data_IF_841701934528
#
_entry.id   IF_841701934528
#
_cell.length_a   1.000
_cell.length_b   1.000
_cell.length_c   1.000
_cell.angle_alpha   90.00
_cell.angle_beta   90.00
_cell.angle_gamma   90.00
#
_symmetry.space_group_name_H-M   'P 1'
#
loop_
_entity.id
_entity.type
_entity.pdbx_description
1 polymer ?
#
# COMPACT_ATOMS: atom_id res chain seq x y z
N UNK A 1 -28.05 51.59 -79.94
CA UNK A 1 -28.54 51.38 -81.42
C UNK A 1 -26.93 50.97 -81.92
N UNK A 2 -26.64 50.10 -82.58
CA UNK A 2 -25.60 49.85 -83.88
C UNK A 2 -26.41 48.64 -84.41
N UNK A 3 -26.55 48.89 -86.07
CA UNK A 3 -27.11 48.27 -86.76
C UNK A 3 -25.87 47.28 -87.70
N UNK A 4 -26.46 46.27 -88.02
CA UNK A 4 -26.09 45.69 -88.60
C UNK A 4 -24.75 45.79 -89.67
N UNK A 5 -23.79 45.39 -90.10
CA UNK A 5 -22.75 45.18 -91.11
C UNK A 5 -22.33 43.78 -91.38
N UNK A 6 -23.26 43.08 -92.44
CA UNK A 6 -23.09 41.92 -92.73
C UNK A 6 -21.54 41.52 -93.58
N UNK A 7 -20.97 40.39 -92.90
CA UNK A 7 -19.49 39.85 -93.58
C UNK A 7 -19.20 38.14 -92.62
N UNK A 8 -19.99 37.55 -93.56
CA UNK A 8 -19.62 35.82 -93.22
C UNK A 8 -18.33 35.49 -93.91
N UNK A 9 -18.33 35.38 -92.45
CA UNK A 9 -16.44 34.37 -92.14
C UNK A 9 -17.42 32.82 -91.29
N UNK A 10 -17.81 32.31 -91.61
CA UNK A 10 -18.05 30.56 -90.82
C UNK A 10 -16.36 30.47 -90.39
N UNK A 11 -16.11 31.25 -89.02
CA UNK A 11 -15.59 30.32 -88.06
C UNK A 11 -16.67 29.96 -87.71
N UNK A 12 -16.69 28.74 -87.53
CA UNK A 12 -17.45 27.56 -86.19
C UNK A 12 -16.42 27.45 -85.23
N UNK A 13 -16.23 28.52 -85.24
CA UNK A 13 -15.39 28.82 -83.23
C UNK A 13 -16.90 28.07 -82.35
N UNK A 14 -16.63 27.11 -81.75
CA UNK A 14 -17.89 26.68 -80.38
C UNK A 14 -16.75 27.70 -79.72
N UNK A 15 -17.40 28.71 -79.15
CA UNK A 15 -17.34 29.18 -78.15
C UNK A 15 -17.97 28.55 -76.68
N UNK A 16 -17.54 27.38 -76.07
CA UNK A 16 -17.96 26.60 -75.54
C UNK A 16 -17.51 27.38 -74.27
N UNK A 17 -19.01 28.07 -73.70
CA UNK A 17 -19.00 28.79 -72.40
C UNK A 17 -18.81 27.69 -71.74
N UNK A 18 -17.25 27.87 -71.06
CA UNK A 18 -16.79 26.98 -69.99
C UNK A 18 -17.90 28.01 -68.87
N UNK A 19 -18.45 26.81 -68.39
CA UNK A 19 -19.52 26.98 -67.31
C UNK A 19 -18.59 26.16 -66.70
N UNK A 20 -17.51 27.01 -65.36
CA UNK A 20 -16.68 27.02 -64.44
C UNK A 20 -17.21 25.96 -63.87
N UNK A 21 -16.69 24.24 -63.44
CA UNK A 21 -17.31 23.18 -62.78
C UNK A 21 -18.16 24.46 -61.72
N UNK A 22 -19.60 24.31 -61.91
CA UNK A 22 -20.19 24.69 -60.23
C UNK A 22 -19.96 24.03 -58.89
N UNK A 23 -19.93 24.15 -58.10
CA UNK A 23 -19.67 23.85 -56.55
C UNK A 23 -21.32 22.41 -56.71
N UNK A 24 -21.23 21.23 -56.34
CA UNK A 24 -21.98 20.64 -55.99
C UNK A 24 -22.53 20.01 -57.00
N UNK A 25 -21.65 20.38 -58.49
CA UNK A 25 -22.62 19.10 -59.66
C UNK A 25 -23.67 19.62 -60.30
N UNK A 26 -24.08 21.52 -59.59
CA UNK A 26 -25.09 22.00 -60.44
C UNK A 26 -24.99 22.70 -61.46
N UNK A 27 -26.20 22.74 -62.72
CA UNK A 27 -25.87 23.37 -64.09
C UNK A 27 -26.43 24.34 -64.22
N UNK A 28 -27.32 24.93 -63.28
CA UNK A 28 -27.65 26.08 -63.43
C UNK A 28 -27.43 27.06 -62.77
N UNK A 29 -27.30 28.64 -63.16
CA UNK A 29 -26.92 29.84 -63.13
C UNK A 29 -28.31 30.49 -62.30
N UNK A 30 -28.12 30.93 -61.35
CA UNK A 30 -29.26 32.38 -60.83
C UNK A 30 -28.94 33.72 -60.49
N UNK A 31 -29.66 34.29 -60.24
CA UNK A 31 -30.00 35.78 -59.94
C UNK A 31 -30.70 36.30 -58.95
N UNK A 32 -31.51 35.34 -58.65
CA UNK A 32 -32.35 35.37 -57.27
C UNK A 32 -33.27 33.93 -56.85
N UNK A 33 -33.81 33.93 -55.94
CA UNK A 33 -34.52 32.57 -55.62
C UNK A 33 -35.38 31.80 -56.47
N UNK A 34 -35.78 32.71 -57.46
CA UNK A 34 -37.10 32.44 -58.06
C UNK A 34 -36.26 31.92 -59.49
N UNK A 35 -35.13 31.78 -59.59
CA UNK A 35 -34.53 31.63 -61.09
C UNK A 35 -34.23 29.85 -60.43
N UNK A 36 -34.66 29.49 -59.31
CA UNK A 36 -34.24 28.44 -59.43
C UNK A 36 -35.74 27.00 -59.45
N UNK A 37 -35.31 26.09 -60.03
CA UNK A 37 -36.46 25.33 -60.55
C UNK A 37 -37.01 24.06 -59.44
N UNK A 38 -36.49 23.85 -58.61
CA UNK A 38 -36.51 23.16 -57.51
C UNK A 38 -37.01 23.37 -56.57
N UNK A 39 -38.28 22.96 -55.31
CA UNK A 39 -38.60 23.48 -54.27
C UNK A 39 -37.53 23.22 -52.89
N UNK A 40 -37.75 24.05 -52.20
CA UNK A 40 -36.69 24.63 -51.31
C UNK A 40 -35.09 24.50 -52.00
N UNK A 41 -34.52 24.74 -53.10
CA UNK A 41 -33.32 25.39 -53.57
C UNK A 41 -32.90 27.02 -53.22
N UNK A 42 -32.22 28.02 -53.20
CA UNK A 42 -32.05 28.73 -52.88
C UNK A 42 -31.00 29.16 -53.57
N UNK A 43 -31.27 30.95 -53.95
CA UNK A 43 -29.69 31.45 -54.73
C UNK A 43 -28.31 32.10 -54.29
N UNK A 44 -27.67 30.81 -53.77
CA UNK A 44 -26.40 30.98 -53.59
C UNK A 44 -24.88 31.74 -54.38
N UNK A 45 -24.91 32.88 -53.33
CA UNK A 45 -23.88 34.27 -53.90
C UNK A 45 -22.63 33.33 -54.63
N UNK A 46 -21.89 33.77 -55.47
CA UNK A 46 -20.59 33.39 -56.04
C UNK A 46 -19.42 34.50 -56.32
N UNK A 47 -18.58 34.86 -55.94
CA UNK A 47 -17.54 35.98 -56.17
C UNK A 47 -17.09 35.78 -57.23
N UNK A 48 -17.96 37.23 -58.05
CA UNK A 48 -17.67 37.58 -59.55
C UNK A 48 -18.37 36.87 -60.60
N UNK A 49 -19.80 35.75 -60.01
CA UNK A 49 -20.13 35.21 -60.94
C UNK A 49 -21.79 35.23 -60.82
N UNK A 50 -22.10 34.77 -61.27
CA UNK A 50 -24.08 34.27 -60.85
C UNK A 50 -23.59 33.87 -60.01
N UNK A 51 -24.66 33.78 -59.11
CA UNK A 51 -25.06 32.66 -58.41
C UNK A 51 -25.52 31.06 -58.82
N UNK A 52 -25.77 30.23 -58.24
CA UNK A 52 -25.94 29.02 -58.22
C UNK A 52 -27.29 28.46 -57.53
N UNK A 53 -28.06 27.58 -57.97
CA UNK A 53 -28.78 27.14 -56.93
C UNK A 53 -28.11 26.14 -55.45
N UNK A 54 -28.26 26.13 -54.91
CA UNK A 54 -28.19 25.37 -53.95
C UNK A 54 -29.30 24.69 -52.78
N UNK A 55 -29.43 23.74 -52.50
CA UNK A 55 -30.28 23.13 -51.78
C UNK A 55 -29.99 23.28 -50.15
N UNK A 56 -30.32 23.89 -49.72
CA UNK A 56 -30.27 24.04 -47.88
C UNK A 56 -30.75 22.56 -47.26
N UNK A 57 -29.66 22.18 -46.62
CA UNK A 57 -29.52 21.55 -45.74
C UNK A 57 -30.47 21.66 -44.70
N UNK A 58 -31.37 19.75 -43.43
CA UNK A 58 -32.00 20.47 -42.38
C UNK A 58 -31.72 20.96 -41.83
N UNK A 59 -30.73 21.19 -41.19
CA UNK A 59 -29.90 21.87 -40.34
C UNK A 59 -28.97 22.69 -40.63
N UNK A 60 -28.78 23.22 -41.95
CA UNK A 60 -27.96 23.97 -42.44
C UNK A 60 -26.73 24.32 -41.82
N UNK A 61 -26.35 23.17 -41.73
CA UNK A 61 -24.88 22.44 -40.78
C UNK A 61 -23.63 22.29 -42.10
N UNK A 62 -22.37 22.92 -42.04
CA UNK A 62 -21.74 22.16 -43.09
C UNK A 62 -21.48 21.23 -42.70
N UNK A 63 -21.09 20.33 -43.74
CA UNK A 63 -20.61 18.88 -43.31
C UNK A 63 -19.39 18.62 -44.62
N UNK A 64 -18.83 17.52 -44.35
CA UNK A 64 -17.44 17.65 -45.64
C UNK A 64 -18.44 16.52 -46.08
N UNK A 65 -19.17 16.92 -47.24
CA UNK A 65 -19.86 16.07 -47.98
C UNK A 65 -19.70 16.55 -49.95
N UNK A 66 -18.94 17.76 -50.20
CA UNK A 66 -18.56 18.12 -51.58
C UNK A 66 -19.53 19.12 -52.23
N UNK A 67 -20.40 19.55 -50.97
CA UNK A 67 -21.88 20.49 -51.14
C UNK A 67 -21.96 21.53 -50.25
N UNK A 68 -22.32 23.01 -51.16
CA UNK A 68 -22.79 23.84 -49.71
C UNK A 68 -23.98 23.67 -48.67
N UNK A 69 -23.59 22.99 -47.92
CA UNK A 69 -25.29 23.05 -46.97
C UNK A 69 -26.01 23.69 -46.47
N UNK A 70 -24.95 24.77 -46.13
CA UNK A 70 -25.75 26.31 -45.89
C UNK A 70 -25.98 26.91 -46.54
N UNK A 71 -25.36 27.42 -47.80
CA UNK A 71 -25.65 27.69 -49.09
C UNK A 71 -25.26 29.32 -49.30
N UNK A 72 -24.03 29.37 -48.43
CA UNK A 72 -23.59 30.28 -47.99
C UNK A 72 -22.74 31.27 -49.16
N UNK A 73 -22.34 30.69 -50.14
CA UNK A 73 -21.55 30.24 -51.43
C UNK A 73 -19.93 29.68 -51.15
N UNK A 74 -20.09 29.10 -49.76
CA UNK A 74 -18.52 28.56 -49.73
C UNK A 74 -18.83 26.74 -49.52
N UNK A 75 -18.30 25.77 -49.81
CA UNK A 75 -17.77 24.75 -49.89
C UNK A 75 -17.28 24.10 -48.53
N UNK A 76 -18.04 23.52 -48.00
CA UNK A 76 -17.59 22.62 -46.61
C UNK A 76 -16.37 23.53 -45.61
N UNK A 77 -17.15 24.49 -45.69
CA UNK A 77 -16.72 25.56 -45.00
C UNK A 77 -17.29 25.50 -43.15
N UNK A 78 -16.61 24.62 -42.24
CA UNK A 78 -17.07 23.85 -40.83
C UNK A 78 -16.06 25.05 -40.19
N UNK A 79 -17.34 24.87 -39.23
CA UNK A 79 -16.72 25.02 -37.95
C UNK A 79 -15.28 26.15 -37.58
N UNK A 80 -14.68 26.49 -37.12
CA UNK A 80 -13.51 26.91 -37.83
C UNK A 80 -12.75 25.84 -35.74
N UNK A 81 -13.73 25.52 -35.57
CA UNK A 81 -13.30 24.72 -33.97
C UNK A 81 -13.98 23.68 -33.82
N UNK A 82 -13.13 22.77 -33.29
CA UNK A 82 -13.74 21.40 -33.45
C UNK A 82 -13.13 20.75 -32.01
N UNK A 83 -13.95 19.54 -31.57
CA UNK A 83 -13.45 18.79 -30.15
C UNK A 83 -14.87 18.03 -30.32
N UNK A 84 -14.09 16.76 -30.61
CA UNK A 84 -14.77 15.30 -30.48
C UNK A 84 -15.07 14.48 -28.83
N UNK A 85 -14.33 15.17 -27.84
CA UNK A 85 -14.05 14.97 -26.78
C UNK A 85 -15.25 14.99 -26.05
N UNK A 86 -15.36 14.10 -24.72
CA UNK A 86 -16.89 14.48 -23.91
C UNK A 86 -17.25 15.55 -23.62
N UNK A 87 -18.22 15.83 -23.50
CA UNK A 87 -18.60 17.49 -23.14
C UNK A 87 -18.29 17.68 -21.57
N UNK A 88 -17.65 18.78 -21.41
CA UNK A 88 -17.20 19.02 -19.77
C UNK A 88 -15.82 18.90 -19.89
N UNK A 89 -14.76 18.35 -21.04
CA UNK A 89 -13.67 17.61 -21.21
C UNK A 89 -12.58 18.99 -21.65
N UNK A 90 -13.53 20.11 -22.64
CA UNK A 90 -12.41 20.99 -23.51
C UNK A 90 -11.77 22.12 -22.35
N UNK A 91 -10.66 22.08 -22.67
CA UNK A 91 -9.64 23.12 -22.47
C UNK A 91 -8.91 22.75 -20.64
N UNK A 92 -9.98 21.64 -20.45
CA UNK A 92 -9.69 21.10 -19.46
C UNK A 92 -8.12 20.21 -19.54
N UNK A 93 -7.12 20.13 -18.10
CA UNK A 93 -5.91 19.61 -18.31
C UNK A 93 -4.86 19.75 -19.56
N UNK A 94 -4.95 19.13 -20.36
CA UNK A 94 -3.61 18.58 -22.07
C UNK A 94 -5.26 18.79 -22.73
N UNK A 95 -6.35 18.78 -22.64
CA UNK A 95 -7.29 18.54 -23.85
C UNK A 95 -7.57 19.79 -24.81
N UNK A 96 -7.63 20.08 -25.46
CA UNK A 96 -7.85 21.18 -26.29
C UNK A 96 -8.66 21.26 -27.67
N UNK A 97 -9.31 21.76 -27.93
CA UNK A 97 -10.05 22.16 -29.22
C UNK A 97 -8.81 22.18 -30.55
N UNK A 98 -8.90 21.55 -31.54
CA UNK A 98 -8.49 21.51 -32.72
C UNK A 98 -9.10 22.26 -33.83
N UNK A 99 -8.60 22.31 -35.05
CA UNK A 99 -9.34 23.00 -36.24
C UNK A 99 -9.54 22.11 -37.15
N UNK A 100 -11.63 22.66 -37.16
CA UNK A 100 -12.07 21.45 -38.36
C UNK A 100 -11.56 21.59 -39.68
N UNK A 101 -11.21 20.24 -40.56
CA UNK A 101 -10.94 20.24 -41.62
C UNK A 101 -11.52 19.27 -42.54
N UNK A 102 -11.80 19.01 -43.34
CA UNK A 102 -12.11 17.88 -44.45
C UNK A 102 -11.30 17.18 -44.62
N UNK A 103 -10.97 15.88 -44.37
CA UNK A 103 -10.28 14.42 -44.55
C UNK A 103 -10.63 14.33 -46.59
N UNK A 104 -9.49 13.96 -47.15
CA UNK A 104 -9.69 13.00 -48.49
C UNK A 104 -10.96 11.94 -48.75
N UNK A 105 -11.47 12.17 -47.55
CA UNK A 105 -13.01 11.10 -47.82
C UNK A 105 -14.50 11.37 -47.51
N UNK A 106 -14.03 13.03 -47.20
CA UNK A 106 -15.51 13.36 -46.94
C UNK A 106 -16.19 13.16 -45.49
N UNK A 107 -14.70 13.09 -44.75
CA UNK A 107 -14.83 12.89 -43.38
C UNK A 107 -14.11 14.97 -42.79
N UNK A 108 -15.08 14.64 -41.63
CA UNK A 108 -14.84 15.72 -40.54
C UNK A 108 -13.54 15.44 -39.91
N UNK A 109 -12.14 15.82 -40.17
CA UNK A 109 -11.38 15.75 -39.13
C UNK A 109 -11.46 17.14 -38.19
N UNK A 110 -10.79 16.66 -37.10
CA UNK A 110 -10.22 18.22 -35.96
C UNK A 110 -8.56 18.08 -36.01
N UNK A 111 -7.82 18.54 -36.56
CA UNK A 111 -6.71 18.60 -36.55
C UNK A 111 -6.30 19.42 -35.11
N UNK A 112 -5.26 18.78 -34.64
CA UNK A 112 -4.78 18.93 -33.43
C UNK A 112 -5.41 19.71 -32.39
N UNK A 113 -6.16 18.87 -31.80
CA UNK A 113 -7.69 18.32 -30.79
C UNK A 113 -6.44 17.15 -30.43
N UNK A 114 -7.04 17.19 -28.78
CA UNK A 114 -6.25 16.73 -27.92
C UNK A 114 -7.16 15.86 -27.02
N UNK A 115 -7.12 14.44 -26.64
CA UNK A 115 -8.61 13.85 -25.99
C UNK A 115 -8.40 13.44 -24.57
N UNK A 116 -9.00 13.35 -24.08
CA UNK A 116 -9.50 12.68 -22.81
C UNK A 116 -8.43 11.38 -22.92
N UNK A 117 -7.36 11.20 -21.90
CA UNK A 117 -6.92 9.56 -21.39
C UNK A 117 -6.84 8.84 -20.10
N UNK A 118 -6.85 7.81 -20.16
CA UNK A 118 -6.83 7.21 -18.82
C UNK A 118 -5.82 7.89 -18.03
N UNK A 119 -5.95 8.30 -16.86
CA UNK A 119 -5.44 8.80 -16.15
C UNK A 119 -3.84 8.23 -15.22
N UNK A 120 -2.98 9.07 -15.39
CA UNK A 120 -1.41 8.64 -15.59
C UNK A 120 -0.93 9.96 -14.27
N UNK A 121 -0.12 9.00 -12.90
CA UNK A 121 0.42 9.93 -11.95
C UNK A 121 1.80 10.67 -12.46
N UNK A 122 1.27 11.41 -13.56
CA UNK A 122 1.98 12.20 -14.07
C UNK A 122 2.11 14.00 -13.83
N UNK A 123 1.80 14.20 -13.22
CA UNK A 123 1.12 15.85 -13.00
C UNK A 123 0.47 16.91 -13.94
N UNK A 124 -0.38 16.08 -14.52
CA UNK A 124 -1.27 16.32 -15.62
C UNK A 124 -2.50 15.37 -15.84
N UNK A 125 -3.77 16.45 -15.81
CA UNK A 125 -4.95 16.32 -16.03
C UNK A 125 -5.36 15.67 -17.46
N UNK A 126 -5.14 14.13 -17.01
CA UNK A 126 -5.04 13.02 -18.64
C UNK A 126 -6.17 12.98 -19.00
N UNK A 127 -7.26 12.88 -17.76
CA UNK A 127 -8.11 12.67 -18.18
C UNK A 127 -9.58 14.10 -18.74
N UNK A 128 -8.76 14.96 -18.89
CA UNK A 128 -9.74 16.19 -18.75
C UNK A 128 -11.15 16.23 -17.75
N UNK A 129 -10.46 15.62 -16.47
CA UNK A 129 -12.38 15.83 -15.56
C UNK A 129 -12.04 17.52 -14.53
N UNK A 130 -10.40 17.90 -15.03
CA UNK A 130 -10.16 19.29 -14.01
C UNK A 130 -9.36 19.40 -12.92
N UNK A 131 -9.47 17.77 -12.37
CA UNK A 131 -8.29 16.71 -11.13
C UNK A 131 -7.18 16.78 -12.06
N UNK A 132 -5.69 16.65 -10.95
CA UNK A 132 -5.17 16.11 -11.49
C UNK A 132 -4.65 14.99 -10.78
N UNK A 133 -3.79 13.86 -11.34
CA UNK A 133 -3.22 12.50 -11.04
C UNK A 133 -4.43 12.25 -9.70
N UNK A 134 -5.99 11.96 -10.01
CA UNK A 134 -6.77 11.57 -9.10
C UNK A 134 -6.77 9.85 -9.54
N UNK A 135 -7.19 9.74 -8.29
CA UNK A 135 -6.91 7.79 -8.00
C UNK A 135 -5.94 7.32 -7.62
N UNK A 136 -4.81 8.25 -7.51
CA UNK A 136 -3.28 7.59 -7.07
C UNK A 136 -3.14 8.24 -5.66
N UNK A 137 -2.22 7.27 -4.93
CA UNK A 137 -2.07 7.14 -3.44
C UNK A 137 -0.89 7.37 -3.13
N UNK A 138 -1.26 9.33 -2.90
CA UNK A 138 -0.16 10.12 -2.75
C UNK A 138 0.56 9.99 -1.22
N UNK A 139 -0.31 9.52 -0.61
CA UNK A 139 -0.31 9.43 1.16
C UNK A 139 0.74 8.07 1.33
N UNK A 140 0.52 7.08 1.01
CA UNK A 140 1.47 6.12 1.54
C UNK A 140 1.91 5.08 0.39
N UNK A 141 2.22 5.79 -1.02
CA UNK A 141 2.98 4.89 -2.22
C UNK A 141 4.17 5.92 -1.66
N UNK A 142 5.29 4.55 -1.76
CA UNK A 142 6.54 5.11 -1.97
C UNK A 142 7.57 5.56 -2.83
N UNK A 143 6.56 5.55 -4.21
CA UNK A 143 7.02 5.98 -5.40
C UNK A 143 6.31 7.04 -5.98
N UNK A 144 5.56 7.38 -5.40
CA UNK A 144 4.60 8.66 -4.91
C UNK A 144 3.90 9.82 -4.29
N UNK A 145 5.26 9.50 -3.28
CA UNK A 145 4.65 10.26 -1.94
C UNK A 145 4.57 11.26 -2.17
N UNK A 146 3.47 12.70 -1.34
CA UNK A 146 3.06 14.02 -1.47
C UNK A 146 2.93 14.48 -2.61
N UNK A 147 3.47 13.88 -4.15
CA UNK A 147 3.20 13.78 -5.38
C UNK A 147 3.42 12.63 -6.48
N UNK A 148 2.86 12.85 -7.32
CA UNK A 148 3.65 11.43 -8.67
C UNK A 148 4.98 11.87 -9.04
N UNK A 149 5.46 10.76 -9.14
CA UNK A 149 7.23 10.61 -9.56
C UNK A 149 7.83 11.30 -7.84
N UNK A 150 7.34 11.35 -6.87
CA UNK A 150 7.95 11.66 -5.90
C UNK A 150 8.28 10.61 -4.82
N UNK A 151 9.77 9.53 -5.38
CA UNK A 151 10.10 8.24 -4.63
C UNK A 151 10.49 8.24 -3.65
N UNK A 152 10.52 8.06 -2.79
CA UNK A 152 11.23 7.94 -0.94
C UNK A 152 12.38 7.34 -1.57
N UNK A 153 13.69 7.22 -0.85
CA UNK A 153 15.03 7.02 -0.79
C UNK A 153 14.94 5.76 0.19
N UNK A 154 15.74 4.49 -0.61
CA UNK A 154 15.82 3.41 -0.03
C UNK A 154 15.85 3.33 1.94
N UNK A 155 15.06 2.64 2.32
CA UNK A 155 14.47 2.76 3.50
C UNK A 155 13.56 3.25 4.16
N UNK A 156 13.16 4.33 3.27
CA UNK A 156 12.05 5.14 3.78
C UNK A 156 10.60 5.14 3.13
N UNK A 157 9.78 5.75 4.18
CA UNK A 157 8.15 4.83 3.79
C UNK A 157 7.32 6.10 3.66
N UNK A 158 6.33 6.33 2.91
CA UNK A 158 5.67 7.44 2.76
C UNK A 158 4.65 7.59 3.70
N UNK A 159 4.55 8.76 4.78
CA UNK A 159 3.36 8.45 5.73
C UNK A 159 2.97 9.68 5.58
N UNK A 160 1.62 10.47 4.96
CA UNK A 160 1.02 11.03 5.12
C UNK A 160 1.11 12.34 4.17
N UNK A 161 1.93 11.49 2.74
CA UNK A 161 2.95 12.48 1.99
C UNK A 161 4.26 13.14 1.75
N UNK A 162 4.80 12.54 3.33
CA UNK A 162 6.18 13.03 3.31
C UNK A 162 6.51 11.69 3.28
N UNK A 163 8.09 11.32 2.71
CA UNK A 163 8.74 10.84 3.15
C UNK A 163 9.54 10.59 4.52
N UNK A 164 8.98 9.95 5.15
CA UNK A 164 9.65 9.78 6.78
C UNK A 164 10.11 8.45 6.99
N UNK A 165 11.10 8.36 7.68
CA UNK A 165 11.99 7.34 8.81
C UNK A 165 13.38 7.31 7.72
N UNK A 166 14.46 7.29 7.84
CA UNK A 166 15.48 6.26 7.88
C UNK A 166 15.22 5.42 8.86
N UNK A 167 14.49 4.20 8.78
CA UNK A 167 14.75 3.42 9.99
C UNK A 167 15.94 3.11 10.23
N UNK A 168 16.29 3.01 11.74
CA UNK A 168 17.67 2.64 12.30
C UNK A 168 17.66 1.21 12.16
N UNK A 169 18.89 0.44 11.23
CA UNK A 169 18.45 -0.77 10.70
C UNK A 169 19.74 -1.54 11.84
N UNK A 170 20.55 -0.99 11.95
CA UNK A 170 21.56 -1.65 12.84
C UNK A 170 21.65 -0.80 14.29
N UNK A 171 21.60 -1.46 15.28
CA UNK A 171 21.19 -0.94 16.67
C UNK A 171 22.20 -1.48 17.55
N UNK A 172 23.90 -1.22 16.84
CA UNK A 172 24.61 -1.70 17.84
C UNK A 172 25.03 -0.43 18.15
N UNK A 173 26.00 0.01 18.93
CA UNK A 173 26.56 1.37 19.78
C UNK A 173 27.43 1.88 18.34
N UNK A 174 26.96 3.00 18.33
CA UNK A 174 27.78 4.14 17.25
C UNK A 174 26.97 3.94 15.86
N UNK A 175 26.14 3.20 15.39
CA UNK A 175 25.25 3.03 14.21
C UNK A 175 24.23 3.83 13.94
N UNK A 176 24.45 4.85 13.04
CA UNK A 176 23.27 5.71 12.55
C UNK A 176 22.77 5.84 11.44
N UNK A 177 22.73 4.46 10.84
CA UNK A 177 22.22 4.96 9.72
C UNK A 177 21.05 5.03 8.80
N UNK A 178 20.35 6.08 10.04
CA UNK A 178 19.05 6.96 9.23
C UNK A 178 19.39 8.14 9.79
N UNK A 179 20.60 8.69 10.11
CA UNK A 179 21.02 9.89 10.04
C UNK A 179 20.52 11.44 10.80
N UNK A 180 19.60 10.63 12.20
CA UNK A 180 18.79 11.29 12.69
C UNK A 180 19.58 12.06 13.67
N UNK A 181 20.59 11.23 14.52
CA UNK A 181 22.04 11.22 15.32
C UNK A 181 21.61 10.97 16.48
N UNK A 182 20.26 10.08 16.49
CA UNK A 182 20.70 9.15 17.65
C UNK A 182 21.18 7.99 17.43
N UNK A 183 21.56 6.99 18.14
CA UNK A 183 22.94 5.35 17.39
C UNK A 183 22.24 4.40 18.96
N UNK A 184 22.25 2.99 18.09
CA UNK A 184 21.94 2.77 18.91
C UNK A 184 20.83 2.04 19.68
N UNK A 185 20.64 1.49 20.87
CA UNK A 185 19.67 1.91 21.68
C UNK A 185 19.32 2.74 22.11
N UNK A 186 19.78 4.11 22.26
CA UNK A 186 19.45 5.25 22.49
C UNK A 186 18.47 6.19 21.03
N UNK A 187 18.38 4.92 19.69
CA UNK A 187 17.16 5.27 19.19
C UNK A 187 16.22 4.71 19.08
N UNK A 188 15.02 5.47 19.08
CA UNK A 188 13.00 5.03 19.36
C UNK A 188 13.05 3.54 17.91
N UNK A 189 13.80 4.30 16.78
CA UNK A 189 13.62 2.53 15.96
C UNK A 189 14.26 1.41 16.53
N UNK A 190 15.36 1.47 17.23
CA UNK A 190 15.81 0.28 17.85
C UNK A 190 15.20 -0.37 18.72
N UNK A 191 13.92 -0.08 19.36
CA UNK A 191 12.99 -0.42 20.56
C UNK A 191 12.84 -2.13 20.35
N UNK A 192 13.19 -3.12 20.59
CA UNK A 192 13.10 -4.74 20.50
C UNK A 192 13.40 -5.11 19.91
N UNK A 193 15.21 -4.35 19.04
CA UNK A 193 16.03 -5.05 17.98
C UNK A 193 17.20 -5.47 18.87
N UNK A 194 17.92 -6.32 18.30
CA UNK A 194 19.00 -6.63 18.73
C UNK A 194 19.99 -5.44 19.23
N UNK A 195 21.06 -5.18 20.05
CA UNK A 195 21.66 -4.83 20.34
C UNK A 195 23.83 -4.89 20.20
N UNK A 196 23.61 -6.11 19.86
CA UNK A 196 24.50 -6.98 19.92
C UNK A 196 24.17 -8.99 19.99
N UNK A 197 25.60 -9.41 20.71
CA UNK A 197 24.98 -10.52 21.11
C UNK A 197 24.92 -10.67 22.50
N UNK A 198 23.52 -11.24 22.95
CA UNK A 198 22.72 -11.03 24.42
C UNK A 198 22.14 -9.80 24.87
N UNK A 199 21.94 -9.12 23.63
CA UNK A 199 20.95 -8.16 23.92
C UNK A 199 19.68 -7.44 23.05
N UNK A 200 19.07 -6.88 23.92
CA UNK A 200 17.87 -6.33 23.25
C UNK A 200 18.10 -4.53 23.51
N UNK A 201 17.29 -3.99 22.48
CA UNK A 201 17.23 -2.46 22.89
C UNK A 201 15.50 -2.60 23.80
N UNK A 202 15.83 -1.78 24.90
CA UNK A 202 13.93 -1.97 25.68
C UNK A 202 14.08 0.00 26.32
N UNK A 203 12.36 0.26 25.77
CA UNK A 203 12.95 1.71 26.45
C UNK A 203 13.87 2.20 26.23
N UNK A 204 14.76 2.68 25.37
CA UNK A 204 15.56 3.19 24.67
C UNK A 204 16.85 3.03 25.82
N UNK A 205 17.14 1.98 26.18
CA UNK A 205 18.23 1.27 26.43
C UNK A 205 18.62 -0.05 26.55
N UNK A 206 20.12 -0.27 26.29
CA UNK A 206 20.21 -1.58 26.05
C UNK A 206 19.76 -2.32 27.51
N UNK A 207 19.59 -3.71 27.22
CA UNK A 207 18.79 -4.69 27.79
C UNK A 207 19.41 -6.28 28.07
N UNK A 208 20.23 -6.71 29.03
CA UNK A 208 20.25 -8.26 28.99
C UNK A 208 19.26 -9.06 28.72
N UNK A 209 19.67 -10.45 27.92
CA UNK A 209 19.05 -11.47 27.19
C UNK A 209 20.14 -12.78 27.30
N UNK A 210 20.82 -12.89 27.60
CA UNK A 210 21.73 -13.69 27.81
C UNK A 210 22.41 -13.34 29.41
N UNK A 211 21.56 -14.40 30.02
CA UNK A 211 21.53 -14.27 31.71
C UNK A 211 22.50 -15.18 32.12
N UNK A 212 23.13 -15.85 31.95
CA UNK A 212 23.92 -17.09 32.05
C UNK A 212 25.29 -16.88 30.98
N UNK A 213 26.30 -16.38 30.78
CA UNK A 213 27.61 -16.26 30.05
C UNK A 213 28.72 -15.52 31.01
N UNK A 214 28.40 -15.18 32.11
CA UNK A 214 28.73 -13.94 32.92
C UNK A 214 29.44 -13.15 32.34
N UNK A 215 28.79 -12.25 30.96
CA UNK A 215 29.54 -11.23 30.24
C UNK A 215 28.15 -10.34 30.61
N UNK A 216 28.47 -9.16 30.80
CA UNK A 216 27.39 -8.04 30.73
C UNK A 216 27.43 -6.96 29.27
N UNK A 217 26.16 -7.87 29.05
CA UNK A 217 26.26 -7.61 27.33
C UNK A 217 24.97 -6.40 26.97
N UNK A 218 24.76 -5.72 28.04
CA UNK A 218 24.18 -4.22 27.64
C UNK A 218 24.93 -3.08 28.43
N UNK A 219 26.17 -3.29 28.99
CA UNK A 219 26.95 -2.42 29.87
C UNK A 219 26.78 -2.26 30.79
N UNK A 220 25.65 -2.21 31.52
CA UNK A 220 24.98 -1.67 32.28
C UNK A 220 25.75 -1.72 33.66
N UNK A 221 27.15 -2.22 34.04
CA UNK A 221 27.80 -3.10 34.97
C UNK A 221 27.52 -4.34 35.88
N UNK A 222 26.22 -4.32 35.54
CA UNK A 222 25.93 -5.80 36.04
C UNK A 222 25.84 -6.96 35.00
N UNK A 223 25.17 -7.96 35.58
CA UNK A 223 25.78 -9.48 34.99
C UNK A 223 24.93 -10.79 35.21
N UNK A 224 25.01 -11.42 33.94
CA UNK A 224 23.51 -12.81 34.47
C UNK A 224 22.50 -12.43 35.34
N UNK A 225 22.18 -13.18 36.41
CA UNK A 225 21.41 -13.04 37.44
C UNK A 225 21.30 -11.48 38.16
N UNK A 226 22.57 -11.15 38.19
CA UNK A 226 22.48 -9.55 39.03
C UNK A 226 22.38 -8.48 38.77
N UNK A 227 21.97 -8.70 37.09
CA UNK A 227 21.45 -7.82 36.44
C UNK A 227 19.41 -7.86 36.68
N UNK A 228 19.20 -6.82 37.02
CA UNK A 228 17.64 -6.64 36.59
C UNK A 228 16.74 -7.00 35.38
N UNK A 229 17.64 -6.57 34.20
CA UNK A 229 17.26 -7.15 33.06
C UNK A 229 17.12 -8.64 32.86
N UNK A 230 17.76 -9.51 33.67
CA UNK A 230 17.34 -10.79 33.52
C UNK A 230 16.27 -11.01 34.65
N UNK A 231 15.73 -10.53 35.28
CA UNK A 231 15.10 -10.18 36.07
C UNK A 231 13.30 -11.93 35.35
N UNK A 232 13.59 -12.90 35.90
CA UNK A 232 12.53 -13.83 36.11
C UNK A 232 13.06 -14.51 33.82
N UNK A 233 14.16 -14.49 33.57
CA UNK A 233 14.80 -15.27 32.95
C UNK A 233 15.48 -16.33 33.12
N UNK A 234 15.51 -17.03 32.14
CA UNK A 234 16.31 -18.03 32.59
C UNK A 234 18.38 -17.88 32.71
N UNK A 235 18.56 -18.29 33.62
CA UNK A 235 19.76 -18.36 34.28
C UNK A 235 20.11 -19.65 33.61
N UNK A 236 20.17 -20.51 32.29
CA UNK A 236 20.68 -21.67 32.54
C UNK A 236 19.31 -23.05 32.58
N UNK A 237 19.93 -24.62 32.46
CA UNK A 237 19.16 -25.53 32.58
C UNK A 237 19.05 -25.64 34.04
N UNK A 238 17.63 -25.03 34.56
CA UNK A 238 16.90 -25.74 35.81
C UNK A 238 17.06 -24.38 36.72
N UNK A 239 17.70 -23.27 36.43
CA UNK A 239 17.91 -21.79 36.99
C UNK A 239 16.47 -20.67 36.40
N UNK A 240 16.49 -19.78 37.19
CA UNK A 240 15.50 -18.74 36.68
C UNK A 240 16.34 -17.49 37.82
N UNK A 241 16.54 -16.05 37.00
CA UNK A 241 16.95 -14.97 38.09
C UNK A 241 16.03 -14.68 38.96
N UNK A 242 15.96 -14.22 39.91
CA UNK A 242 14.72 -14.27 40.76
C UNK A 242 15.35 -13.26 42.18
N UNK A 243 14.87 -12.01 42.55
CA UNK A 243 15.83 -11.07 43.19
C UNK A 243 17.02 -11.18 43.23
N UNK A 244 17.82 -10.71 41.73
CA UNK A 244 18.76 -10.61 41.39
C UNK A 244 19.64 -11.56 41.93
N UNK A 245 19.51 -12.57 41.93
CA UNK A 245 20.11 -14.34 42.21
C UNK A 245 19.83 -15.16 41.25
N UNK A 246 20.71 -16.43 40.95
CA UNK A 246 19.82 -17.29 40.55
C UNK A 246 18.95 -17.80 41.14
N UNK A 247 18.06 -18.85 41.10
CA UNK A 247 17.12 -19.11 41.54
C UNK A 247 16.31 -21.05 41.41
N UNK A 248 16.92 -21.83 41.81
CA UNK A 248 17.06 -23.09 41.37
C UNK A 248 15.50 -23.82 41.21
N UNK A 249 14.89 -24.39 39.62
CA UNK A 249 13.79 -24.64 39.27
C UNK A 249 13.55 -26.03 39.22
N UNK A 250 14.65 -27.04 38.81
CA UNK A 250 14.53 -28.10 39.21
C UNK A 250 15.12 -29.16 40.16
N UNK A 251 14.44 -28.91 40.51
CA UNK A 251 14.25 -29.86 42.47
C UNK A 251 14.31 -31.05 42.41
N UNK A 252 14.63 -32.04 41.53
CA UNK A 252 14.62 -32.68 41.50
C UNK A 252 15.69 -33.94 40.88
N UNK A 253 16.67 -33.21 40.02
CA UNK A 253 17.99 -33.84 39.63
C UNK A 253 19.65 -34.21 39.82
N UNK A 254 19.18 -33.81 41.17
CA UNK A 254 20.53 -33.60 42.42
C UNK A 254 21.59 -32.64 41.79
N UNK A 255 21.59 -32.08 41.05
CA UNK A 255 22.49 -30.40 40.46
C UNK A 255 21.68 -29.21 41.54
N UNK A 256 23.13 -28.28 41.44
CA UNK A 256 23.03 -27.39 41.91
C UNK A 256 22.75 -26.54 40.85
N UNK A 257 21.80 -26.34 40.59
CA UNK A 257 21.57 -25.66 39.11
C UNK A 257 21.58 -23.64 39.25
N UNK A 258 21.46 -23.24 40.15
CA UNK A 258 21.39 -21.68 40.67
C UNK A 258 23.10 -21.61 41.33
N UNK A 259 23.97 -22.61 41.65
CA UNK A 259 25.28 -22.83 41.95
C UNK A 259 25.08 -21.79 43.61
N UNK A 260 24.37 -22.06 44.37
CA UNK A 260 24.67 -21.29 46.10
C UNK A 260 25.09 -22.44 46.78
N UNK A 261 25.15 -23.94 46.55
CA UNK A 261 25.77 -24.89 47.34
C UNK A 261 24.82 -25.71 47.83
N UNK A 262 23.48 -25.74 47.52
CA UNK A 262 22.23 -26.37 47.96
C UNK A 262 21.87 -27.51 46.59
N UNK A 263 20.87 -28.16 47.09
CA UNK A 263 20.35 -28.88 45.55
C UNK A 263 18.98 -29.48 45.65
N UNK A 264 18.29 -29.50 44.89
CA UNK A 264 16.84 -29.78 44.98
C UNK A 264 16.26 -29.44 46.54
N UNK A 265 15.10 -30.17 47.02
CA UNK A 265 14.24 -30.03 48.05
C UNK A 265 15.32 -29.90 49.29
N UNK A 266 17.30 -29.70 49.21
CA UNK A 266 17.98 -29.44 50.41
C UNK A 266 17.70 -27.49 50.35
N UNK A 267 17.70 -26.77 48.89
CA UNK A 267 17.11 -25.76 48.41
C UNK A 267 16.25 -25.09 49.00
N UNK A 268 16.28 -24.02 49.53
CA UNK A 268 15.61 -22.89 49.72
C UNK A 268 13.99 -22.47 48.56
N UNK A 269 14.85 -22.20 47.48
CA UNK A 269 14.46 -21.82 45.89
C UNK A 269 13.28 -22.84 45.77
N UNK A 270 13.80 -24.06 45.92
CA UNK A 270 13.04 -25.13 45.45
C UNK A 270 11.85 -25.49 46.55
N UNK A 271 11.48 -24.41 47.76
CA UNK A 271 10.09 -24.51 49.21
C UNK A 271 8.57 -24.79 47.53
N UNK A 272 8.39 -25.41 48.46
CA UNK A 272 6.80 -25.59 47.73
C UNK A 272 6.98 -26.17 46.01
N UNK A 273 7.76 -26.72 45.64
CA UNK A 273 8.21 -26.91 44.08
C UNK A 273 8.13 -28.50 44.48
N UNK A 274 7.73 -29.17 42.73
CA UNK A 274 7.34 -30.36 42.77
C UNK A 274 8.65 -30.94 42.85
N UNK A 275 9.51 -32.70 43.61
CA UNK A 275 10.68 -32.84 43.73
C UNK A 275 10.58 -34.22 42.96
N UNK A 276 9.32 -34.46 41.70
CA UNK A 276 9.35 -35.68 41.32
C UNK A 276 7.88 -35.95 41.15
N UNK A 277 7.44 -37.22 41.14
CA UNK A 277 5.66 -37.90 40.52
C UNK A 277 5.71 -38.15 42.45
N UNK A 278 4.66 -37.33 42.84
CA UNK A 278 4.10 -37.51 44.21
C UNK A 278 5.20 -36.86 45.16
N UNK A 279 5.51 -36.12 45.10
CA UNK A 279 6.19 -35.25 46.26
C UNK A 279 6.43 -34.04 46.04
N UNK A 280 6.30 -32.88 47.19
CA UNK A 280 6.83 -31.53 47.17
C UNK A 280 7.72 -31.58 48.04
N UNK A 281 8.55 -30.41 47.90
CA UNK A 281 9.62 -29.97 48.76
C UNK A 281 8.97 -29.06 49.89
N UNK A 282 9.41 -29.22 51.28
CA UNK A 282 8.73 -28.63 52.34
C UNK A 282 10.00 -28.77 53.42
N UNK A 283 9.79 -27.60 53.90
CA UNK A 283 10.87 -27.65 55.27
C UNK A 283 12.54 -27.70 54.82
N UNK A 284 12.60 -27.57 53.22
CA UNK A 284 14.30 -28.09 52.75
C UNK A 284 14.33 -29.76 52.41
N UNK A 285 13.32 -30.37 52.75
CA UNK A 285 13.35 -31.98 52.61
C UNK A 285 11.94 -32.18 51.44
N UNK A 286 12.35 -33.13 51.16
CA UNK A 286 11.09 -33.47 49.91
C UNK A 286 9.78 -34.34 51.06
N UNK A 287 8.67 -34.14 50.62
CA UNK A 287 7.85 -34.11 51.44
C UNK A 287 6.92 -35.21 50.43
N UNK A 288 6.72 -36.43 51.20
CA UNK A 288 5.30 -37.19 49.98
C UNK A 288 3.78 -36.32 49.72
N UNK A 289 3.23 -36.99 48.67
CA UNK A 289 2.16 -35.95 48.43
C UNK A 289 0.89 -37.34 47.89
N UNK A 290 1.84 -38.16 47.27
CA UNK A 290 0.92 -39.77 46.90
C UNK A 290 0.44 -40.65 47.82
N UNK A 291 0.16 -40.38 48.70
CA UNK A 291 0.02 -41.41 49.74
C UNK A 291 -0.81 -42.67 49.99
N UNK A 292 -0.78 -43.69 48.22
CA UNK A 292 -1.60 -44.62 47.88
C UNK A 292 -0.82 -45.18 46.67
N UNK A 293 0.30 -45.08 46.14
CA UNK A 293 0.74 -45.33 44.99
C UNK A 293 1.49 -47.06 45.31
N UNK A 294 2.26 -46.60 47.00
CA UNK A 294 2.78 -47.88 47.33
C UNK A 294 4.22 -47.35 47.58
N UNK A 295 5.18 -46.64 47.07
CA UNK A 295 6.06 -45.68 46.85
C UNK A 295 6.56 -44.75 47.95
N UNK A 296 7.60 -44.70 48.10
CA UNK A 296 8.76 -43.77 49.12
C UNK A 296 8.87 -42.56 47.86
N UNK A 297 8.20 -41.66 47.97
CA UNK A 297 8.27 -40.81 46.94
C UNK A 297 8.97 -39.68 47.16
N UNK A 298 9.32 -39.56 48.44
CA UNK A 298 10.35 -38.90 48.98
C UNK A 298 11.61 -38.55 49.68
N UNK A 299 11.84 -40.27 49.43
CA UNK A 299 13.08 -40.76 50.00
C UNK A 299 13.28 -41.12 51.14
N UNK A 300 12.53 -41.03 52.00
CA UNK A 300 12.73 -40.97 53.75
C UNK A 300 12.54 -42.35 54.40
N UNK A 301 12.49 -43.44 53.55
CA UNK A 301 12.48 -44.80 54.09
C UNK A 301 11.42 -45.27 54.48
N UNK A 302 9.68 -44.43 54.47
CA UNK A 302 8.46 -44.78 54.73
C UNK A 302 7.57 -44.58 53.77
N UNK A 303 6.63 -45.03 53.07
CA UNK A 303 5.72 -45.40 52.53
C UNK A 303 4.15 -45.21 52.80
N UNK A 304 3.37 -44.06 51.68
CA UNK A 304 2.17 -43.66 51.80
C UNK A 304 1.93 -43.28 53.26
N UNK A 305 0.83 -44.05 53.60
CA UNK A 305 0.06 -43.18 55.25
C UNK A 305 0.71 -44.56 56.00
N UNK A 306 2.22 -45.03 55.59
CA UNK A 306 3.20 -45.32 56.95
C UNK A 306 3.91 -43.95 57.23
N UNK A 307 3.81 -43.31 56.33
CA UNK A 307 4.82 -42.21 56.41
C UNK A 307 3.48 -40.79 57.14
N UNK A 308 3.77 -41.12 58.70
CA UNK A 308 2.67 -40.31 59.18
C UNK A 308 3.52 -38.40 59.52
N UNK A 309 4.45 -38.15 58.97
CA UNK A 309 5.08 -36.87 59.06
C UNK A 309 4.30 -36.31 58.06
N UNK A 310 4.46 -36.70 56.43
CA UNK A 310 4.08 -36.48 55.15
C UNK A 310 2.77 -36.59 54.87
N UNK A 311 2.20 -38.09 55.41
CA UNK A 311 0.57 -38.67 54.97
C UNK A 311 0.26 -38.57 56.11
N UNK A 312 -0.48 -37.10 56.45
CA UNK A 312 -1.30 -36.77 57.64
C UNK A 312 -2.35 -37.44 57.99
N UNK A 313 -3.11 -37.79 59.11
CA UNK A 313 -4.36 -38.35 59.38
C UNK A 313 -5.27 -37.28 58.88
N UNK A 314 -6.12 -38.26 57.72
CA UNK A 314 -7.09 -37.43 57.27
C UNK A 314 -6.94 -37.49 55.42
N UNK A 315 -5.59 -37.69 55.04
CA UNK A 315 -5.04 -37.63 53.81
C UNK A 315 -5.70 -38.42 53.00
N UNK A 316 -5.83 -38.59 51.63
CA UNK A 316 -6.62 -39.51 51.18
C UNK A 316 -5.79 -40.44 50.53
N UNK A 317 -6.04 -41.65 50.87
CA UNK A 317 -5.00 -43.11 50.33
C UNK A 317 -5.99 -44.13 49.61
N UNK A 318 -7.05 -43.59 48.65
CA UNK A 318 -7.38 -44.41 47.35
C UNK A 318 -8.74 -43.84 48.06
N UNK A 319 -9.55 -44.59 46.85
CA UNK A 319 -11.28 -44.11 46.41
C UNK A 319 -11.93 -44.32 48.50
N UNK A 320 -12.00 -43.30 49.14
CA UNK A 320 -12.68 -43.02 50.34
C UNK A 320 -12.20 -43.20 51.24
N UNK A 321 -10.58 -43.46 51.32
CA UNK A 321 -9.99 -43.94 52.53
C UNK A 321 -9.32 -42.73 53.07
N UNK A 322 -8.95 -42.94 54.04
CA UNK A 322 -7.94 -42.03 54.64
C UNK A 322 -6.54 -42.34 55.66
N UNK A 323 -5.65 -41.70 55.38
CA UNK A 323 -4.82 -41.88 56.18
C UNK A 323 -4.90 -41.95 58.19
N UNK A 324 -4.85 -43.13 58.73
CA UNK A 324 -5.01 -43.04 60.39
C UNK A 324 -3.79 -42.92 61.25
N UNK A 325 -3.93 -42.19 62.22
CA UNK A 325 -2.38 -42.35 62.91
C UNK A 325 -1.78 -43.22 63.57
N UNK A 326 -2.63 -44.67 63.38
CA UNK A 326 -1.49 -45.58 63.28
C UNK A 326 -0.66 -46.55 61.81
N UNK A 327 -0.85 -45.13 60.69
CA UNK A 327 0.00 -45.35 59.61
C UNK A 327 -0.57 -46.73 58.60
N UNK A 328 -1.85 -46.76 58.57
CA UNK A 328 -2.65 -47.33 57.76
C UNK A 328 -3.72 -46.74 56.94
N UNK A 329 -4.34 -46.90 55.72
CA UNK A 329 -5.22 -46.47 54.65
C UNK A 329 -6.16 -47.22 55.16
N UNK A 330 -7.65 -46.83 56.06
CA UNK A 330 -9.04 -47.11 56.32
C UNK A 330 -10.29 -45.90 56.63
#
# INVERSE_FOLDING_TARGET
MCALGCGLVMAVGASACWVPELPDGTIFSCASDEDCALAGEKCAPREGLSGYCCKLSADATEVCNGVDDDCNGKKDDLSATCYSGPEGTEGKGLCKAGTSKCGANNEQQCEGEVLPTEEQCNRVDDNCDGVTDEGFDLQQDVNNCGACGTACSAGQVCVAGECTGLVQQTCTEGSDDDGDGLVGCADPDCDQKSCGTGCVCKSNVAAETTCNDNVDNDKDTKRDCADSDCANQSCGTGCICKSNVAAETTCNDNVDNDKDSRTDCADSDCANQSCGTGCTCKSNVAAETTCNDGKDNDGDGKIDCADTADCTTGTTCGSGRTCKSNGTCS
#
